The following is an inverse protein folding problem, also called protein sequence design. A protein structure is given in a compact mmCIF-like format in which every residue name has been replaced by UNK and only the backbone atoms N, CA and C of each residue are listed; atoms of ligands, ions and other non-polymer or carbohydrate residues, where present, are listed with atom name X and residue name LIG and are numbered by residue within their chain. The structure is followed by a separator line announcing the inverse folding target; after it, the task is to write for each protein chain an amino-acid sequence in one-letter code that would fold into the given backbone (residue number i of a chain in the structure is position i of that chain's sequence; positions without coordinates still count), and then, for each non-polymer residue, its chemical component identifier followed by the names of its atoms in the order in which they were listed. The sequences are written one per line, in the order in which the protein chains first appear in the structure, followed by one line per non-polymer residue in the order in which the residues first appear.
data_IF_650701452250
#
_entry.id   IF_650701452250
#
_cell.length_a   1.000
_cell.length_b   1.000
_cell.length_c   1.000
_cell.angle_alpha   90.00
_cell.angle_beta   90.00
_cell.angle_gamma   90.00
#
_symmetry.space_group_name_H-M   'P 1'
#
loop_
_entity.id
_entity.type
_entity.pdbx_description
1 polymer ?
#
# COMPACT_ATOMS: atom_id res chain seq x y z
N UNK A 1 -10.24 -2.34 -13.43
CA UNK A 1 -10.39 -3.76 -13.40
C UNK A 1 -10.12 -4.56 -12.41
N UNK A 2 -11.39 -5.26 -12.30
CA UNK A 2 -11.13 -6.05 -10.78
C UNK A 2 -10.05 -6.77 -10.63
N UNK A 3 -10.18 -6.25 -9.20
CA UNK A 3 -9.18 -7.26 -8.26
C UNK A 3 -10.00 -8.70 -8.27
N UNK A 4 -10.19 -9.67 -9.14
CA UNK A 4 -10.70 -10.72 -8.60
C UNK A 4 -9.92 -11.53 -7.89
N UNK A 5 -10.80 -11.18 -6.54
CA UNK A 5 -10.49 -12.15 -5.24
C UNK A 5 -10.56 -11.63 -4.15
N UNK A 6 -11.98 -11.51 -3.59
CA UNK A 6 -11.92 -11.15 -2.27
C UNK A 6 -11.20 -11.83 -1.28
N UNK A 7 -10.62 -13.61 -1.54
CA UNK A 7 -10.34 -14.44 -0.77
C UNK A 7 -9.00 -15.27 -0.60
N UNK A 8 -7.72 -14.33 -1.17
CA UNK A 8 -7.07 -15.29 -0.84
C UNK A 8 -7.26 -14.07 0.75
N UNK A 9 -7.33 -14.69 1.43
CA UNK A 9 -6.51 -14.24 2.84
C UNK A 9 -5.78 -13.81 3.49
N UNK A 10 -6.19 -12.30 3.72
CA UNK A 10 -4.74 -11.70 3.71
C UNK A 10 -3.98 -11.73 5.34
N UNK A 11 -3.16 -12.72 4.84
CA UNK A 11 -1.88 -12.90 6.45
C UNK A 11 -1.18 -12.21 6.26
N UNK A 12 -1.85 -11.52 7.53
CA UNK A 12 -0.64 -10.49 8.53
C UNK A 12 0.91 -10.64 8.38
N UNK A 13 1.55 -9.68 7.89
CA UNK A 13 2.81 -9.61 7.57
C UNK A 13 3.43 -9.06 8.77
N UNK A 14 4.14 -10.12 9.55
CA UNK A 14 4.88 -9.85 11.00
C UNK A 14 5.95 -8.47 10.36
N UNK A 15 5.61 -7.57 11.49
CA UNK A 15 6.44 -6.39 11.05
C UNK A 15 7.99 -6.13 10.87
N UNK A 16 8.61 -6.75 11.20
CA UNK A 16 10.39 -6.78 11.33
C UNK A 16 10.53 -7.09 10.00
N UNK A 17 10.25 -8.00 8.80
CA UNK A 17 10.58 -7.69 7.23
C UNK A 17 10.62 -6.61 6.52
N UNK A 18 9.24 -5.70 7.12
CA UNK A 18 8.71 -4.35 5.91
C UNK A 18 9.86 -3.28 6.38
N UNK A 19 10.49 -3.33 7.31
CA UNK A 19 11.05 -1.75 7.79
C UNK A 19 12.63 -1.79 7.22
N UNK A 20 12.77 -2.47 6.30
CA UNK A 20 14.43 -2.79 5.30
C UNK A 20 13.73 -1.00 4.47
N UNK A 21 14.49 -0.04 4.53
CA UNK A 21 14.21 1.51 4.34
C UNK A 21 14.17 1.41 2.76
N UNK A 22 13.15 1.23 2.27
CA UNK A 22 12.50 0.56 1.28
C UNK A 22 11.59 1.43 0.59
N UNK A 23 11.14 1.76 -0.64
CA UNK A 23 10.39 3.19 -0.99
C UNK A 23 9.04 2.18 -1.12
N UNK A 24 8.39 1.48 -0.24
CA UNK A 24 7.14 0.74 -0.61
C UNK A 24 5.88 1.69 -0.33
N UNK A 25 4.94 0.99 -0.37
CA UNK A 25 3.28 1.86 -0.68
C UNK A 25 3.20 0.67 0.09
N UNK A 26 2.40 0.76 1.65
CA UNK A 26 1.83 0.03 2.13
C UNK A 26 0.29 -0.15 2.40
N UNK A 27 -0.55 -0.79 3.12
CA UNK A 27 -1.67 -0.99 3.58
C UNK A 27 -2.35 -1.88 4.54
N UNK A 28 -3.74 -1.30 5.01
CA UNK A 28 -3.97 -1.50 6.33
C UNK A 28 -3.52 -1.32 7.59
N UNK A 29 -2.43 -0.50 7.95
CA UNK A 29 -1.93 0.26 8.94
C UNK A 29 -2.69 1.25 9.13
N UNK A 30 -3.27 1.38 10.77
CA UNK A 30 -3.93 2.92 10.75
C UNK A 30 -2.92 4.06 11.02
N UNK A 31 -3.62 5.45 10.62
CA UNK A 31 -2.71 6.52 11.19
C UNK A 31 -2.62 6.56 12.87
N UNK A 32 -3.69 5.41 13.91
CA UNK A 32 -3.70 5.93 15.01
C UNK A 32 -2.40 5.19 16.21
N UNK A 33 -1.25 4.47 15.54
CA UNK A 33 -0.87 3.92 16.18
C UNK A 33 -0.99 2.58 16.99
N UNK A 34 -0.71 2.32 18.33
CA UNK A 34 -1.15 0.97 19.02
C UNK A 34 -2.10 0.76 19.65
N UNK A 35 -3.41 2.22 19.37
CA UNK A 35 -5.09 2.37 19.87
C UNK A 35 -5.74 1.32 19.01
N UNK A 36 -5.37 1.04 18.18
CA UNK A 36 -5.25 -0.23 16.67
C UNK A 36 -4.63 -1.44 16.98
N UNK A 37 -4.88 -2.79 17.49
CA UNK A 37 -3.90 -3.87 17.45
C UNK A 37 -4.25 -4.07 15.51
N UNK A 38 -3.95 -3.40 14.50
CA UNK A 38 -4.28 -3.79 12.85
C UNK A 38 -2.86 -3.50 12.55
N UNK A 39 -2.25 -4.72 12.20
CA UNK A 39 -0.84 -4.73 11.61
C UNK A 39 -1.01 -5.09 10.13
N UNK A 40 0.10 -4.49 9.45
CA UNK A 40 0.25 -4.37 7.94
C UNK A 40 0.08 -5.33 7.44
N UNK A 41 -1.09 -5.40 6.41
CA UNK A 41 -1.89 -6.33 5.93
C UNK A 41 -1.26 -6.46 3.91
N UNK A 42 -0.42 -5.47 3.39
CA UNK A 42 0.38 -5.49 2.37
C UNK A 42 0.86 -4.33 1.58
N UNK A 43 2.12 -4.70 1.16
CA UNK A 43 2.90 -3.58 0.61
C UNK A 43 3.29 -4.22 -0.79
N UNK A 44 3.83 -3.38 -1.14
CA UNK A 44 3.50 -3.06 -2.64
C UNK A 44 5.44 -2.19 -3.29
N UNK A 45 6.20 -3.14 -3.78
CA UNK A 45 7.75 -2.90 -4.35
C UNK A 45 7.00 -1.94 -5.47
N UNK A 46 7.23 -0.75 -5.63
CA UNK A 46 7.39 -0.06 -6.87
C UNK A 46 8.34 -0.37 -8.00
N UNK A 47 7.81 -0.02 -9.42
CA UNK A 47 8.39 -0.52 -10.20
C UNK A 47 8.53 0.55 -10.83
N UNK A 48 9.14 0.97 -12.11
CA UNK A 48 8.54 1.69 -13.12
C UNK A 48 7.97 1.58 -14.02
N UNK A 49 6.99 2.28 -14.43
CA UNK A 49 5.31 1.76 -14.79
C UNK A 49 4.43 1.24 -14.10
N UNK A 50 4.33 0.79 -13.13
CA UNK A 50 3.66 0.27 -12.35
C UNK A 50 2.24 0.95 -11.95
N UNK A 51 1.42 0.61 -12.36
CA UNK A 51 0.30 1.23 -11.64
C UNK A 51 -0.36 0.53 -10.36
N UNK A 52 -1.19 1.13 -9.51
CA UNK A 52 -1.63 -0.05 -8.32
C UNK A 52 -3.16 1.03 -8.02
N UNK A 53 -3.99 0.47 -8.81
CA UNK A 53 -4.99 0.69 -8.05
C UNK A 53 -6.22 0.14 -6.68
N UNK A 54 -6.21 0.66 -6.18
CA UNK A 54 -6.68 0.03 -4.89
C UNK A 54 -8.29 1.24 -4.57
N UNK A 55 -9.62 0.57 -3.60
CA UNK A 55 -10.59 1.28 -3.34
C UNK A 55 -10.13 2.34 -2.16
N UNK A 56 -10.66 3.81 -2.29
CA UNK A 56 -10.08 5.21 -2.18
C UNK A 56 -10.28 4.98 -0.04
N UNK A 57 -10.85 4.21 0.10
CA UNK A 57 -11.26 4.14 2.11
C UNK A 57 -10.08 3.26 2.48
N UNK A 58 -9.46 2.43 2.15
CA UNK A 58 -8.42 1.94 2.74
C UNK A 58 -7.15 2.75 2.91
N UNK A 59 -6.81 2.24 4.77
CA UNK A 59 -5.79 2.71 5.13
C UNK A 59 -4.66 2.69 4.28
N UNK A 60 -3.64 3.85 3.59
CA UNK A 60 -2.28 3.45 3.08
C UNK A 60 -1.65 4.65 3.11
N UNK A 61 0.09 4.23 2.89
CA UNK A 61 0.61 5.34 2.79
C UNK A 61 2.15 5.10 2.81
N UNK A 62 3.15 5.70 2.33
CA UNK A 62 4.24 5.11 1.96
C UNK A 62 5.79 5.09 2.94
N UNK A 63 5.94 3.56 2.77
CA UNK A 63 7.45 3.72 4.06
C UNK A 63 8.23 4.30 3.80
N UNK A 64 8.88 5.28 4.64
CA UNK A 64 9.70 6.32 4.32
C UNK A 64 11.08 5.93 3.85
N UNK A 65 12.06 5.77 3.12
CA UNK A 65 13.19 5.25 2.40
C UNK A 65 14.03 6.84 1.93
N UNK A 66 15.56 5.60 1.56
CA UNK A 66 16.43 6.78 1.13
C UNK A 66 17.37 5.84 0.00
N UNK A 67 17.41 6.10 -1.17
CA UNK A 67 18.19 5.99 -2.31
C UNK A 67 18.87 6.71 -2.70
N UNK A 68 20.10 6.80 -3.75
CA UNK A 68 21.11 7.45 -4.36
C UNK A 68 20.54 8.23 -5.46
N UNK A 69 18.92 7.90 -5.89
CA UNK A 69 18.50 8.37 -7.15
C UNK A 69 17.31 8.97 -6.80
N UNK A 70 16.50 9.95 -7.15
CA UNK A 70 15.14 10.15 -6.71
C UNK A 70 13.97 9.63 -7.40
N UNK A 71 13.05 9.94 -6.81
CA UNK A 71 12.28 8.98 -7.50
C UNK A 71 10.78 9.59 -7.39
N UNK A 72 9.81 9.74 -8.35
CA UNK A 72 8.74 10.43 -8.79
C UNK A 72 7.82 9.25 -8.77
N UNK A 73 6.57 9.58 -8.36
CA UNK A 73 5.25 8.65 -8.13
C UNK A 73 4.53 9.59 -8.72
N UNK A 74 2.77 9.81 -9.13
CA UNK A 74 1.88 10.53 -9.30
C UNK A 74 0.72 9.64 -8.93
N UNK A 75 0.18 10.39 -7.63
CA UNK A 75 -1.40 10.19 -7.51
C UNK A 75 -2.69 10.61 -7.91
N UNK A 76 -3.32 10.09 -8.03
CA UNK A 76 -4.77 10.82 -8.20
C UNK A 76 -5.76 9.09 -8.04
N UNK A 77 -6.82 10.08 -7.91
CA UNK A 77 -8.35 9.36 -7.67
C UNK A 77 -9.37 9.18 -8.83
N UNK A 78 -9.81 8.28 -9.00
CA UNK A 78 -10.97 7.72 -10.45
C UNK A 78 -12.14 7.70 -9.72
N UNK A 79 -13.21 7.60 -10.20
CA UNK A 79 -14.42 7.58 -9.88
C UNK A 79 -15.37 6.71 -11.43
N UNK A 80 -15.64 5.66 -11.09
CA UNK A 80 -15.91 5.15 -12.41
C UNK A 80 -17.11 5.50 -12.71
N UNK A 81 -17.30 5.30 -14.25
CA UNK A 81 -18.21 5.65 -14.79
C UNK A 81 -19.26 4.45 -14.49
N UNK A 82 -20.71 4.87 -14.08
CA UNK A 82 -22.01 4.18 -14.10
C UNK A 82 -22.28 4.04 -15.32
N UNK A 83 -22.34 3.02 -16.31
CA UNK A 83 -23.02 2.59 -18.08
C UNK A 83 -24.16 2.45 -17.47
#
# INVERSE_FOLDING_TARGET
MCVRDTATCLRHVSGRAIYSRRPFIKFGEPPVGRALDLGLRRVIRPRAGKIVLFPSCFWHGTIPFEDETPRLTVAFDAVPEVG
#
